data_IF_682468058380
#
_entry.id   IF_682468058380
#
_cell.length_a   1.000
_cell.length_b   1.000
_cell.length_c   1.000
_cell.angle_alpha   90.00
_cell.angle_beta   90.00
_cell.angle_gamma   90.00
#
_symmetry.space_group_name_H-M   'P 1'
#
loop_
_entity.id
_entity.type
_entity.pdbx_description
1 polymer ?
#
# COMPACT_ATOMS: atom_id res chain seq x y z
N UNK A 1 5.28 16.83 3.08
CA UNK A 1 4.38 15.84 3.68
C UNK A 1 5.64 14.04 4.90
N UNK A 2 6.40 13.90 3.70
CA UNK A 2 7.19 12.89 4.15
C UNK A 2 7.72 13.09 5.45
N UNK A 3 8.77 14.02 5.13
CA UNK A 3 9.40 14.64 6.19
C UNK A 3 8.35 15.11 7.70
N UNK A 4 7.34 15.49 7.58
CA UNK A 4 6.66 15.74 8.76
C UNK A 4 6.57 14.51 9.42
N UNK A 5 5.60 13.38 8.49
CA UNK A 5 5.41 12.06 9.16
C UNK A 5 6.45 11.60 9.36
N UNK A 6 7.88 11.31 9.40
CA UNK A 6 8.73 10.88 9.66
C UNK A 6 9.33 11.19 10.86
N UNK A 7 9.47 12.81 11.53
CA UNK A 7 9.26 13.62 11.96
C UNK A 7 8.14 12.90 13.19
N UNK A 8 7.13 13.22 12.89
CA UNK A 8 6.00 12.53 13.82
C UNK A 8 6.35 11.24 14.56
N UNK A 9 6.55 10.12 13.52
CA UNK A 9 7.29 8.92 14.06
C UNK A 9 8.15 9.01 14.88
N UNK A 10 9.24 10.11 15.10
CA UNK A 10 10.21 9.86 15.85
C UNK A 10 9.98 9.97 17.36
N UNK A 11 8.92 11.31 17.19
CA UNK A 11 8.62 11.73 18.54
C UNK A 11 7.24 10.95 18.99
N UNK A 12 6.25 9.87 18.13
CA UNK A 12 6.22 9.12 18.50
C UNK A 12 6.55 8.20 19.42
N UNK A 13 7.61 7.69 18.53
CA UNK A 13 9.02 6.02 19.54
C UNK A 13 9.44 6.59 20.63
N UNK A 14 9.45 8.08 20.65
CA UNK A 14 10.13 8.72 21.46
C UNK A 14 8.95 8.51 23.02
N UNK A 15 7.36 8.70 23.00
CA UNK A 15 6.41 8.74 23.48
C UNK A 15 6.18 7.04 23.74
N UNK A 16 6.13 6.20 22.91
CA UNK A 16 5.96 4.88 23.22
C UNK A 16 6.86 4.16 24.53
N UNK A 17 7.79 4.33 24.27
CA UNK A 17 9.12 4.15 25.39
C UNK A 17 8.85 4.76 26.31
N UNK A 18 8.87 5.64 26.79
CA UNK A 18 9.23 6.82 27.42
C UNK A 18 7.46 6.70 28.74
N UNK A 19 6.64 7.22 27.80
CA UNK A 19 5.61 7.54 28.68
C UNK A 19 3.97 6.81 28.07
N UNK A 20 4.15 6.12 27.33
CA UNK A 20 2.51 5.48 27.15
C UNK A 20 2.13 4.11 27.77
N UNK A 21 0.80 4.39 28.29
CA UNK A 21 0.30 3.03 28.78
C UNK A 21 0.58 2.06 27.93
N UNK A 22 1.11 0.47 28.31
CA UNK A 22 1.41 -0.37 28.00
C UNK A 22 0.20 -0.84 27.14
N UNK A 23 -1.35 -0.33 27.22
CA UNK A 23 -2.47 -0.25 26.11
C UNK A 23 -2.41 0.06 24.97
N UNK A 24 -1.45 1.03 24.77
CA UNK A 24 -1.14 2.16 24.16
C UNK A 24 -0.29 1.84 22.93
N UNK A 25 0.59 1.47 23.81
CA UNK A 25 1.95 0.55 23.09
C UNK A 25 1.15 -0.67 22.44
N UNK A 26 0.61 -1.82 23.18
CA UNK A 26 0.20 -3.21 22.91
C UNK A 26 -1.14 -2.96 21.83
N UNK A 27 -1.80 -1.98 21.36
CA UNK A 27 -2.47 -1.46 20.10
C UNK A 27 -1.81 -0.89 19.21
N UNK A 28 -0.82 0.00 19.22
CA UNK A 28 0.28 0.75 18.65
C UNK A 28 0.72 -0.89 17.77
N UNK A 29 1.41 -2.13 18.15
CA UNK A 29 1.53 -2.86 17.67
C UNK A 29 0.66 -3.73 16.60
N UNK A 30 -0.30 -3.83 17.77
CA UNK A 30 -1.49 -4.64 16.85
C UNK A 30 -2.08 -3.73 15.53
N UNK A 31 -2.33 -2.56 15.64
CA UNK A 31 -2.76 -1.66 14.43
C UNK A 31 -1.93 -1.91 13.21
N UNK A 32 -0.42 -2.05 13.72
CA UNK A 32 0.41 -1.94 12.58
C UNK A 32 0.64 -3.28 12.34
N UNK A 33 0.19 -4.81 12.99
CA UNK A 33 0.19 -5.90 12.56
C UNK A 33 -0.94 -6.06 11.71
N UNK A 34 -2.19 -5.76 11.83
CA UNK A 34 -3.16 -5.22 10.92
C UNK A 34 -2.79 -4.57 9.54
N UNK A 35 -2.38 -3.69 9.16
CA UNK A 35 -1.72 -2.65 8.32
C UNK A 35 -1.07 -4.01 7.71
N UNK A 36 0.32 -4.50 8.31
CA UNK A 36 0.99 -5.34 7.29
C UNK A 36 0.08 -6.54 7.08
N UNK A 37 -0.64 -7.42 7.52
CA UNK A 37 -1.34 -8.46 7.49
C UNK A 37 -2.33 -8.01 6.08
N UNK A 38 -3.07 -6.43 5.97
CA UNK A 38 -3.82 -6.06 4.70
C UNK A 38 -2.93 -6.00 3.68
N UNK A 39 -1.63 -5.60 3.61
CA UNK A 39 -0.91 -5.35 2.31
C UNK A 39 -0.43 -6.86 2.24
N UNK A 40 0.34 -7.42 3.02
CA UNK A 40 1.07 -8.86 2.64
C UNK A 40 0.18 -9.97 1.82
N UNK A 41 -1.21 -10.39 2.67
CA UNK A 41 -1.63 -11.50 2.94
C UNK A 41 -3.18 -10.54 1.80
N UNK A 42 -3.67 -9.78 2.09
CA UNK A 42 -4.58 -8.78 1.08
C UNK A 42 -3.84 -8.55 -0.23
N UNK A 43 -3.54 -7.17 -0.17
CA UNK A 43 -2.82 -6.54 -1.45
C UNK A 43 -1.81 -7.49 -2.33
N UNK A 44 -0.97 -7.82 -2.00
CA UNK A 44 0.01 -8.67 -2.32
C UNK A 44 -0.22 -10.28 -2.74
N UNK A 45 -0.42 -10.58 -1.72
CA UNK A 45 -0.96 -12.29 -2.19
C UNK A 45 -1.97 -12.48 -2.73
N UNK A 46 -3.58 -11.97 -1.80
CA UNK A 46 -4.31 -12.09 -3.12
C UNK A 46 -4.92 -11.75 -4.22
N UNK A 47 -4.55 -10.19 -4.33
CA UNK A 47 -5.56 -9.67 -4.93
C UNK A 47 -4.15 -9.19 -6.28
N UNK A 48 -3.28 -9.27 -5.48
CA UNK A 48 -2.16 -8.91 -6.82
C UNK A 48 -1.65 -10.18 -7.44
N UNK A 49 -1.42 -11.09 -6.55
CA UNK A 49 -0.58 -12.22 -7.22
C UNK A 49 -2.01 -13.75 -7.26
N UNK A 50 -2.86 -13.47 -6.89
CA UNK A 50 -3.76 -14.32 -6.85
C UNK A 50 -3.74 -16.22 -6.34
N UNK A 51 -2.58 -15.84 -5.39
CA UNK A 51 -1.62 -16.90 -4.75
C UNK A 51 -3.17 -17.85 -3.68
N UNK A 52 -3.98 -17.26 -3.64
CA UNK A 52 -5.55 -18.11 -3.01
C UNK A 52 -6.81 -17.59 -3.36
N UNK A 53 -7.33 -18.16 -2.88
CA UNK A 53 -9.20 -17.43 -3.17
C UNK A 53 -10.02 -17.43 -1.49
N UNK A 54 -10.28 -15.89 -1.38
CA UNK A 54 -10.85 -15.54 -0.40
C UNK A 54 -12.26 -15.30 -0.23
N UNK A 55 -12.88 -16.09 0.92
CA UNK A 55 -14.50 -15.76 1.07
C UNK A 55 -14.84 -13.76 0.96
N UNK A 56 -16.23 -13.76 0.86
CA UNK A 56 -16.24 -12.45 1.06
C UNK A 56 -15.90 -11.33 2.68
N UNK A 57 -16.51 -12.41 3.91
CA UNK A 57 -15.93 -11.57 4.70
C UNK A 57 -13.83 -11.49 5.27
N UNK A 58 -13.37 -12.54 4.61
CA UNK A 58 -12.26 -12.39 4.55
C UNK A 58 -11.54 -11.08 4.10
N UNK A 59 -11.88 -11.34 2.66
CA UNK A 59 -11.61 -10.13 1.54
C UNK A 59 -12.35 -8.50 2.43
N UNK A 60 -13.25 -8.44 3.03
CA UNK A 60 -13.88 -7.49 3.79
C UNK A 60 -12.82 -7.00 4.98
N UNK A 61 -12.29 -8.15 5.75
CA UNK A 61 -10.99 -8.34 6.66
C UNK A 61 -9.76 -7.53 6.70
N UNK A 62 -9.49 -8.26 5.06
CA UNK A 62 -7.92 -7.67 4.40
C UNK A 62 -7.88 -6.47 3.73
N UNK A 63 -9.03 -5.74 3.12
CA UNK A 63 -9.50 -4.56 2.49
C UNK A 63 -9.21 -3.98 3.80
N UNK A 64 -9.89 -3.97 4.96
CA UNK A 64 -9.74 -2.91 5.99
C UNK A 64 -8.69 -3.00 6.93
N UNK A 65 -7.83 -4.07 6.74
CA UNK A 65 -6.46 -3.67 7.22
C UNK A 65 -5.89 -3.09 6.17
N UNK A 66 -5.75 -3.51 4.72
CA UNK A 66 -5.19 -2.82 4.12
C UNK A 66 -5.30 -1.06 3.93
N UNK A 67 -6.24 -0.54 4.40
CA UNK A 67 -6.48 0.69 4.83
C UNK A 67 -6.10 1.66 5.88
N UNK A 68 -5.88 0.71 6.97
CA UNK A 68 -4.88 0.62 8.04
C UNK A 68 -3.42 1.28 7.75
N UNK A 69 -3.07 0.37 6.41
CA UNK A 69 -1.26 0.29 6.33
C UNK A 69 -1.19 1.65 5.36
N UNK A 70 -2.51 2.47 4.85
CA UNK A 70 -2.27 3.64 4.02
C UNK A 70 -0.96 3.78 2.82
N UNK A 71 -1.68 2.49 2.14
CA UNK A 71 -0.60 2.60 0.92
C UNK A 71 -1.07 3.07 -0.41
N UNK A 72 -2.08 3.80 -0.71
CA UNK A 72 -2.90 3.56 -1.89
C UNK A 72 -4.27 2.73 -1.65
N UNK A 73 -5.01 2.87 -2.65
CA UNK A 73 -6.16 2.15 -2.71
C UNK A 73 -5.39 0.41 -3.38
N UNK A 74 -6.08 -0.56 -3.06
CA UNK A 74 -5.50 -1.89 -3.36
C UNK A 74 -5.17 -2.16 -4.74
N UNK A 75 -5.84 -1.42 -5.83
CA UNK A 75 -6.61 -1.91 -7.22
C UNK A 75 -4.81 -0.76 -7.99
N UNK A 76 -4.69 0.11 -7.01
CA UNK A 76 -3.78 1.31 -7.61
C UNK A 76 -2.29 0.31 -7.73
N UNK A 77 -2.25 0.05 -5.65
CA UNK A 77 -1.18 -0.39 -5.45
C UNK A 77 -1.12 -1.78 -6.43
N UNK A 78 -1.76 -2.76 -6.36
CA UNK A 78 -1.75 -3.76 -7.12
C UNK A 78 -1.36 -3.84 -8.55
N UNK A 79 -1.54 -2.75 -9.38
CA UNK A 79 -1.50 -2.09 -10.74
C UNK A 79 0.04 -1.99 -10.81
N UNK A 80 0.79 -1.24 -9.87
CA UNK A 80 2.33 -1.05 -9.86
C UNK A 80 3.01 -1.91 -9.36
N UNK A 81 2.28 -2.80 -8.44
CA UNK A 81 2.89 -4.14 -7.73
C UNK A 81 3.06 -5.35 -9.20
N UNK A 82 2.04 -5.49 -10.23
CA UNK A 82 2.41 -6.46 -11.39
C UNK A 82 3.14 -5.58 -12.61
N UNK A 83 2.86 -4.23 -12.09
CA UNK A 83 4.32 -3.79 -13.31
C UNK A 83 5.82 -3.65 -13.01
N UNK A 84 6.03 -3.61 -11.53
CA UNK A 84 7.29 -4.01 -10.83
C UNK A 84 7.83 -5.42 -11.36
N UNK A 85 6.96 -6.20 -11.05
CA UNK A 85 7.16 -7.66 -11.22
C UNK A 85 7.08 -8.03 -12.61
N UNK A 86 6.64 -7.46 -13.63
CA UNK A 86 6.44 -7.26 -15.14
C UNK A 86 7.77 -6.96 -15.97
N UNK A 87 8.02 -5.48 -15.61
CA UNK A 87 9.18 -4.84 -15.81
C UNK A 87 10.13 -4.54 -15.32
N UNK A 88 10.68 -5.14 -13.82
CA UNK A 88 11.84 -4.90 -12.90
C UNK A 88 13.18 -4.56 -13.66
N UNK A 89 13.54 -3.42 -12.89
CA UNK A 89 14.77 -2.79 -13.60
C UNK A 89 14.49 -2.18 -14.80
N UNK A 90 13.59 -1.89 -14.94
CA UNK A 90 13.52 -0.85 -16.46
C UNK A 90 12.62 0.52 -15.98
N UNK A 91 12.51 1.33 -17.12
CA UNK A 91 11.96 2.39 -16.92
C UNK A 91 10.62 2.02 -16.35
N UNK A 92 9.69 1.19 -16.84
CA UNK A 92 8.70 1.06 -16.92
C UNK A 92 7.90 0.23 -15.31
N UNK A 93 9.37 0.01 -14.68
CA UNK A 93 9.15 -0.51 -12.95
C UNK A 93 8.67 0.79 -12.38
N UNK A 94 8.17 1.26 -11.55
CA UNK A 94 7.44 2.23 -10.39
C UNK A 94 8.60 2.52 -9.79
N UNK A 95 9.07 1.36 -9.03
CA UNK A 95 10.23 1.94 -7.95
C UNK A 95 11.63 1.04 -8.52
N UNK A 96 12.15 0.90 -9.81
CA UNK A 96 13.15 0.40 -10.25
C UNK A 96 14.75 0.38 -9.46
N UNK A 97 14.91 -0.04 -8.70
CA UNK A 97 16.15 -0.44 -7.97
C UNK A 97 17.33 -0.03 -8.56
N UNK A 98 17.78 -0.28 -10.29
CA UNK A 98 18.63 0.90 -10.86
C UNK A 98 18.40 1.90 -10.82
N UNK A 99 18.03 2.55 -10.00
CA UNK A 99 17.62 4.05 -10.10
C UNK A 99 18.30 4.57 -8.54
N UNK A 100 18.59 3.79 -7.86
CA UNK A 100 19.33 3.78 -6.45
C UNK A 100 18.55 3.54 -5.23
N UNK A 101 19.44 2.88 -4.39
CA UNK A 101 18.16 2.99 -2.94
C UNK A 101 17.46 4.16 -2.41
N UNK A 102 17.60 5.21 -2.53
CA UNK A 102 16.76 6.21 -2.12
C UNK A 102 15.74 6.57 -2.73
N UNK A 103 15.93 5.97 -4.25
CA UNK A 103 14.34 6.38 -5.39
C UNK A 103 13.60 4.79 -5.15
N UNK A 104 13.92 3.80 -4.76
CA UNK A 104 13.48 2.52 -4.68
C UNK A 104 12.70 2.44 -2.90
N UNK A 105 13.07 3.08 -2.36
CA UNK A 105 12.96 3.12 -0.88
C UNK A 105 11.73 4.31 -0.89
N UNK A 106 12.21 5.61 -1.37
CA UNK A 106 10.97 6.83 -1.03
C UNK A 106 11.00 7.58 -2.37
N UNK A 107 12.17 7.68 -2.89
CA UNK A 107 12.18 8.79 -4.03
C UNK A 107 11.15 8.56 -5.18
N UNK A 108 10.55 7.31 -5.67
CA UNK A 108 9.21 7.53 -6.31
C UNK A 108 8.23 7.65 -5.92
N UNK A 109 7.96 8.10 -4.36
CA UNK A 109 7.01 8.79 -4.17
C UNK A 109 6.67 10.10 -4.29
N UNK A 110 7.73 10.34 -4.60
CA UNK A 110 8.30 12.02 -4.20
C UNK A 110 8.32 12.98 -5.66
N UNK A 111 8.40 11.83 -7.10
CA UNK A 111 8.42 12.16 -8.20
C UNK A 111 7.36 12.05 -8.67
N UNK A 112 6.86 12.95 -10.24
CA UNK A 112 6.34 12.20 -11.28
C UNK A 112 7.00 10.65 -11.89
N UNK A 113 5.98 9.77 -12.09
CA UNK A 113 6.40 8.40 -12.90
C UNK A 113 6.81 8.96 -14.04
N UNK A 114 7.78 7.93 -14.23
CA UNK A 114 8.47 7.75 -15.76
C UNK A 114 7.20 7.75 -16.83
N UNK A 115 7.14 8.14 -17.73
CA UNK A 115 6.65 8.15 -18.52
C UNK A 115 5.88 6.61 -19.24
N UNK A 116 7.10 5.65 -19.27
CA UNK A 116 7.32 4.24 -19.65
C UNK A 116 6.31 3.16 -18.61
N UNK A 117 6.03 3.92 -17.02
CA UNK A 117 5.11 3.57 -16.25
C UNK A 117 4.04 3.34 -16.07
N UNK A 118 3.10 4.60 -17.18
CA UNK A 118 2.13 4.50 -17.40
C UNK A 118 1.61 4.26 -19.19
N UNK A 119 2.88 3.92 -19.14
CA UNK A 119 2.45 3.38 -21.14
C UNK A 119 2.58 2.30 -21.18
N UNK A 120 3.24 1.36 -19.94
CA UNK A 120 3.56 -0.35 -19.71
C UNK A 120 2.55 -0.88 -18.88
N UNK A 121 2.13 0.39 -18.05
CA UNK A 121 0.78 -0.30 -17.05
C UNK A 121 -0.89 -0.26 -17.68
N UNK A 122 -0.62 0.53 -18.35
CA UNK A 122 -1.94 0.36 -19.12
C UNK A 122 -2.13 -0.85 -19.71
N UNK A 123 -0.73 -1.63 -20.43
CA UNK A 123 -1.37 -3.29 -20.69
C UNK A 123 -1.08 -3.79 -19.78
N UNK A 124 -1.00 -3.64 -18.98
CA UNK A 124 -1.52 -4.58 -17.22
C UNK A 124 -3.07 -5.02 -17.15
N UNK A 125 -3.10 -6.26 -17.53
CA UNK A 125 -4.78 -6.80 -17.04
C UNK A 125 -5.17 -6.61 -15.52
N UNK A 126 -6.43 -5.78 -15.05
CA UNK A 126 -7.06 -4.98 -14.49
C UNK A 126 -7.99 -5.72 -14.31
N UNK A 127 -8.86 -6.43 -14.74
CA UNK A 127 -10.08 -6.90 -14.82
C UNK A 127 -11.08 -7.32 -13.77
N UNK A 128 -9.79 -8.30 -13.45
CA UNK A 128 -10.04 -8.93 -12.02
C UNK A 128 -10.41 -8.48 -10.84
N UNK A 129 -9.66 -7.12 -10.86
CA UNK A 129 -9.74 -6.24 -9.76
C UNK A 129 -11.12 -5.26 -9.88
N UNK A 130 -11.05 -4.83 -10.90
CA UNK A 130 -12.34 -3.61 -11.59
C UNK A 130 -13.51 -4.27 -11.24
N UNK A 131 -13.70 -5.97 -11.45
CA UNK A 131 -15.07 -6.49 -11.23
C UNK A 131 -15.21 -6.66 -9.71
N UNK A 132 -14.37 -6.31 -8.77
CA UNK A 132 -14.08 -6.64 -7.39
C UNK A 132 -15.07 -5.64 -6.97
N UNK A 133 -16.77 -6.09 -6.46
CA UNK A 133 -17.31 -4.63 -5.61
C UNK A 133 -16.40 -4.58 -4.19
N UNK A 134 -15.73 -5.44 -3.39
CA UNK A 134 -15.12 -4.72 -2.25
C UNK A 134 -13.92 -4.02 -2.21
N UNK A 135 -12.90 -4.05 -3.91
CA UNK A 135 -12.05 -3.32 -4.00
C UNK A 135 -12.85 -1.94 -4.85
N UNK A 136 -14.13 -1.79 -5.44
CA UNK A 136 -14.78 -0.94 -6.00
C UNK A 136 -14.97 0.15 -4.25
N UNK A 137 -15.78 -1.11 -3.45
CA UNK A 137 -15.81 0.13 -2.34
C UNK A 137 -14.83 0.52 -1.88
N UNK A 138 -13.91 -0.05 -1.56
CA UNK A 138 -12.40 0.08 -1.12
C UNK A 138 -12.32 2.02 -1.81
N UNK A 139 -11.59 1.84 -2.89
CA UNK A 139 -11.73 3.01 -3.70
C UNK A 139 -12.73 4.54 -3.66
N UNK A 140 -13.68 3.83 -3.94
CA UNK A 140 -14.54 4.72 -3.89
C UNK A 140 -14.99 5.77 -2.37
N UNK A 141 -14.72 5.08 -1.23
CA UNK A 141 -14.98 5.36 0.11
C UNK A 141 -13.96 5.56 0.83
N UNK A 142 -12.87 4.93 1.08
CA UNK A 142 -11.57 4.72 1.48
C UNK A 142 -10.70 6.04 1.27
N UNK A 143 -10.12 6.18 0.25
CA UNK A 143 -9.61 7.37 -0.89
C UNK A 143 -9.81 8.74 -0.50
N UNK A 144 -11.49 8.89 -0.79
CA UNK A 144 -11.79 10.59 -0.26
C UNK A 144 -12.17 11.09 0.78
N UNK A 145 -11.84 9.92 1.84
CA UNK A 145 -11.88 10.75 3.82
C UNK A 145 -10.64 10.52 3.91
N UNK A 146 -9.55 10.60 3.52
CA UNK A 146 -8.08 10.33 3.94
C UNK A 146 -7.32 11.91 3.91
N UNK A 147 -8.28 12.02 2.53
CA UNK A 147 -7.28 13.79 2.66
C UNK A 147 -8.54 15.15 3.13
N UNK A 148 -9.51 14.73 3.94
CA UNK A 148 -10.43 15.40 5.21
C UNK A 148 -9.88 15.89 6.17
N UNK A 149 -8.63 15.35 6.65
CA UNK A 149 -7.44 15.69 7.96
C UNK A 149 -6.98 17.26 7.45
#
# INVERSE_FOLDING_TARGET
MFAVLHSLALVGFYQLIFNAKWLTVSWTVLYSMIGGVGVTAGAHRLWTHKSYKANLPMRIILMLGNCAAFQNDIIDWARDHRCHHKFNDTNADPYSSERGFFFSHMGWLMTKKHPEVKRKGAMIDMSDLLSDEVLLFQRKYALKRIFLI
#
